data_IF_563010633680
#
_entry.id   IF_563010633680
#
_cell.length_a   1.000
_cell.length_b   1.000
_cell.length_c   1.000
_cell.angle_alpha   90.00
_cell.angle_beta   90.00
_cell.angle_gamma   90.00
#
_symmetry.space_group_name_H-M   'P 1'
#
loop_
_entity.id
_entity.type
_entity.pdbx_description
1 polymer ?
#
# COMPACT_ATOMS: atom_id res chain seq x y z
N UNK A 1 12.30 -14.79 7.27
CA UNK A 1 12.70 -14.15 8.82
C UNK A 1 13.94 -13.62 8.52
N UNK A 2 14.03 -12.94 9.26
CA UNK A 2 15.08 -12.58 9.48
C UNK A 2 16.53 -13.12 9.88
N UNK A 3 17.40 -13.07 9.85
CA UNK A 3 18.63 -13.64 10.51
C UNK A 3 18.68 -12.33 11.93
N UNK A 4 18.06 -11.49 11.74
CA UNK A 4 18.07 -10.50 13.09
C UNK A 4 17.34 -10.39 14.08
N UNK A 5 16.10 -11.39 13.65
CA UNK A 5 15.42 -11.89 14.40
C UNK A 5 16.12 -12.57 15.94
N UNK A 6 16.80 -13.58 15.28
CA UNK A 6 17.48 -14.73 15.97
C UNK A 6 18.29 -13.85 16.87
N UNK A 7 19.14 -13.16 16.60
CA UNK A 7 20.04 -11.91 17.22
C UNK A 7 19.76 -11.54 18.26
N UNK A 8 18.40 -10.75 17.94
CA UNK A 8 17.58 -10.36 19.11
C UNK A 8 17.08 -11.16 20.06
N UNK A 9 16.69 -11.77 20.12
CA UNK A 9 16.31 -13.03 20.21
C UNK A 9 17.16 -13.56 21.67
N UNK A 10 18.55 -13.76 21.29
CA UNK A 10 19.55 -14.02 22.18
C UNK A 10 19.64 -13.14 22.88
N UNK A 11 19.44 -11.67 22.69
CA UNK A 11 20.12 -10.31 23.48
C UNK A 11 18.82 -10.43 24.47
N UNK A 12 17.95 -10.64 24.13
CA UNK A 12 16.33 -10.19 24.95
C UNK A 12 15.99 -11.18 26.29
N UNK A 13 15.84 -10.74 27.60
CA UNK A 13 14.79 -11.74 28.37
C UNK A 13 13.72 -10.89 29.26
N UNK A 14 12.58 -11.56 28.80
CA UNK A 14 11.35 -11.30 29.49
C UNK A 14 11.67 -10.97 31.17
N UNK A 15 12.62 -11.65 31.42
CA UNK A 15 12.56 -11.28 33.25
C UNK A 15 12.86 -9.64 33.32
N UNK A 16 13.99 -8.94 32.55
CA UNK A 16 14.31 -8.00 32.79
C UNK A 16 13.78 -6.57 32.01
N UNK A 17 12.84 -7.14 31.01
CA UNK A 17 12.69 -6.35 30.09
C UNK A 17 10.78 -5.61 30.92
N UNK A 18 10.70 -4.71 29.73
CA UNK A 18 9.39 -3.87 30.68
C UNK A 18 8.37 -3.74 29.31
N UNK A 19 7.08 -3.78 29.61
CA UNK A 19 6.29 -4.11 29.15
C UNK A 19 6.09 -2.39 28.45
N UNK A 20 6.02 -2.35 27.27
CA UNK A 20 5.85 -0.76 26.47
C UNK A 20 5.08 0.06 26.77
N UNK A 21 5.67 1.07 27.03
CA UNK A 21 4.32 2.27 27.79
C UNK A 21 3.94 3.41 26.87
N UNK A 22 2.51 3.59 26.14
CA UNK A 22 2.34 3.87 25.25
C UNK A 22 1.36 4.71 25.56
N UNK A 23 1.37 6.13 24.85
CA UNK A 23 0.45 7.53 24.77
C UNK A 23 0.13 7.05 23.72
N UNK A 24 -0.99 8.37 23.24
CA UNK A 24 -1.70 8.56 22.42
C UNK A 24 -1.16 8.92 20.90
N UNK A 25 0.13 9.24 21.18
CA UNK A 25 1.04 9.02 19.73
C UNK A 25 1.72 7.91 19.54
N UNK A 26 1.86 7.12 20.17
CA UNK A 26 2.46 5.58 20.00
C UNK A 26 1.34 5.12 19.55
N UNK A 27 0.17 5.32 19.79
CA UNK A 27 -1.22 4.72 19.35
C UNK A 27 -2.03 5.23 17.62
N UNK A 28 -1.21 6.36 17.70
CA UNK A 28 -1.56 6.90 16.53
C UNK A 28 -1.23 6.21 15.64
N UNK A 29 -2.72 6.55 14.13
CA UNK A 29 -2.49 5.43 12.82
C UNK A 29 -1.57 6.01 12.07
N UNK A 30 -0.91 5.02 11.40
CA UNK A 30 0.56 5.07 10.06
C UNK A 30 -0.05 4.59 8.76
N UNK A 31 -0.05 5.49 7.94
CA UNK A 31 0.12 5.11 6.61
C UNK A 31 0.29 3.70 6.31
N UNK A 32 1.15 3.01 6.80
CA UNK A 32 1.85 1.49 6.13
C UNK A 32 1.29 0.31 7.03
N UNK A 33 0.51 -0.48 7.07
CA UNK A 33 0.36 -2.03 7.89
C UNK A 33 1.06 -2.72 8.05
N UNK A 34 2.39 -2.53 9.35
CA UNK A 34 3.11 -3.30 9.94
C UNK A 34 2.30 -4.88 9.73
N UNK A 35 3.19 -6.09 9.24
CA UNK A 35 2.64 -7.63 9.44
C UNK A 35 2.60 -8.09 10.77
N UNK A 36 2.15 -7.24 11.54
CA UNK A 36 2.71 -8.08 12.94
C UNK A 36 1.86 -9.23 13.05
N UNK A 37 0.72 -9.78 13.04
CA UNK A 37 0.15 -11.41 13.21
C UNK A 37 1.11 -11.96 12.86
N UNK A 38 2.07 -12.46 11.21
CA UNK A 38 3.07 -13.03 11.33
C UNK A 38 4.35 -13.09 12.41
N UNK A 39 4.64 -11.29 12.67
CA UNK A 39 5.35 -11.65 13.24
C UNK A 39 5.47 -12.14 14.97
N UNK A 40 4.14 -11.88 15.76
CA UNK A 40 3.75 -12.29 16.56
C UNK A 40 3.45 -13.99 16.76
N UNK A 41 3.06 -14.13 16.04
CA UNK A 41 2.76 -16.05 14.93
C UNK A 41 4.50 -16.94 15.56
N UNK A 42 5.24 -16.12 15.09
CA UNK A 42 6.51 -16.47 14.83
C UNK A 42 7.54 -16.54 16.28
N UNK A 43 7.34 -15.39 16.97
CA UNK A 43 7.68 -15.10 18.18
C UNK A 43 7.22 -16.04 19.13
N UNK A 44 5.88 -16.99 19.18
CA UNK A 44 5.33 -17.56 19.63
C UNK A 44 5.88 -18.97 19.64
N UNK A 45 6.91 -19.47 18.78
CA UNK A 45 7.84 -20.32 18.52
C UNK A 45 9.22 -20.54 19.57
N UNK A 46 9.07 -19.42 19.97
CA UNK A 46 10.24 -19.06 20.99
C UNK A 46 9.81 -19.06 22.68
N UNK A 47 10.05 -20.63 22.67
CA UNK A 47 9.83 -20.25 24.67
C UNK A 47 10.71 -19.35 25.11
N UNK A 48 11.89 -18.66 24.88
CA UNK A 48 12.56 -17.81 25.89
C UNK A 48 12.15 -16.24 25.90
N UNK A 49 11.03 -16.37 24.83
CA UNK A 49 9.92 -14.93 24.63
C UNK A 49 9.00 -14.84 25.21
N UNK A 50 8.72 -16.62 26.34
CA UNK A 50 6.87 -16.11 27.07
C UNK A 50 6.98 -15.49 28.11
N UNK A 51 5.93 -14.85 28.60
CA UNK A 51 6.14 -13.99 30.02
C UNK A 51 6.06 -14.89 31.28
N UNK A 52 6.69 -14.64 32.13
CA UNK A 52 7.58 -15.61 33.14
C UNK A 52 5.84 -16.13 33.83
N UNK A 53 5.53 -15.32 34.25
CA UNK A 53 3.97 -15.19 34.93
C UNK A 53 2.54 -14.83 34.13
N UNK A 54 2.47 -14.90 33.00
CA UNK A 54 1.50 -14.84 32.10
C UNK A 54 1.63 -15.57 30.66
N UNK A 55 0.72 -15.73 29.86
CA UNK A 55 0.19 -16.74 28.80
C UNK A 55 0.11 -15.99 27.29
N UNK A 56 1.99 -14.71 27.78
CA UNK A 56 2.21 -13.78 26.74
C UNK A 56 3.21 -14.52 25.76
N UNK A 57 3.36 -13.45 25.10
CA UNK A 57 4.64 -14.00 24.31
C UNK A 57 4.95 -12.28 23.98
N UNK A 58 6.51 -12.28 24.61
CA UNK A 58 7.10 -10.85 24.88
C UNK A 58 7.57 -10.68 23.16
N UNK A 59 7.44 -9.58 22.39
CA UNK A 59 7.57 -9.36 21.44
C UNK A 59 8.92 -8.07 21.78
N UNK A 60 9.89 -8.10 21.49
CA UNK A 60 10.99 -7.26 21.69
C UNK A 60 10.66 -6.09 21.03
N UNK A 61 10.97 -5.23 21.62
CA UNK A 61 10.75 -3.32 20.55
C UNK A 61 12.00 -3.25 19.92
N UNK A 62 12.20 -2.24 19.11
CA UNK A 62 13.22 -1.63 18.52
C UNK A 62 13.52 -0.27 18.48
N UNK A 63 14.35 1.01 18.55
CA UNK A 63 14.39 1.91 18.26
C UNK A 63 13.14 2.38 17.25
N UNK A 64 12.69 3.64 17.42
CA UNK A 64 11.84 4.12 16.33
C UNK A 64 12.14 3.74 14.46
N UNK A 65 13.80 4.02 14.73
CA UNK A 65 14.32 4.72 13.61
C UNK A 65 15.49 3.46 13.31
N UNK A 66 15.48 2.20 13.89
CA UNK A 66 16.79 1.34 13.81
C UNK A 66 16.34 -0.24 14.01
N UNK A 67 16.91 -0.76 14.00
CA UNK A 67 16.89 -2.25 14.06
C UNK A 67 17.44 -2.59 15.41
N UNK A 68 18.01 -1.42 16.36
CA UNK A 68 18.76 -1.67 17.79
C UNK A 68 17.22 -1.91 18.62
N UNK A 69 17.66 -3.57 19.19
CA UNK A 69 16.40 -3.99 20.28
C UNK A 69 16.81 -2.92 21.60
N UNK A 70 15.43 -2.81 21.70
CA UNK A 70 15.55 -2.22 23.19
C UNK A 70 15.06 -3.20 24.87
N UNK A 71 15.34 -2.61 25.92
CA UNK A 71 14.85 -3.30 26.82
C UNK A 71 13.27 -3.07 26.93
N UNK A 72 12.31 -3.31 26.30
CA UNK A 72 11.00 -2.71 26.16
C UNK A 72 10.43 -3.89 25.15
N UNK A 73 9.22 -3.86 25.59
CA UNK A 73 8.28 -5.17 24.70
C UNK A 73 6.98 -5.27 24.80
N UNK A 74 6.51 -5.41 23.60
CA UNK A 74 4.36 -5.23 23.19
C UNK A 74 4.32 -7.02 23.65
N UNK A 75 3.52 -6.97 24.53
CA UNK A 75 2.63 -8.46 25.28
C UNK A 75 1.96 -8.83 23.58
N UNK A 76 1.67 -10.22 22.92
CA UNK A 76 0.89 -10.45 22.42
C UNK A 76 0.31 -11.98 22.99
N UNK A 77 -1.03 -11.86 22.40
CA UNK A 77 -1.70 -13.32 23.13
C UNK A 77 -3.15 -13.50 22.25
N UNK A 78 -3.47 -14.74 22.09
CA UNK A 78 -4.49 -15.15 21.27
C UNK A 78 -5.94 -15.26 22.13
N UNK A 79 -6.69 -14.58 22.72
CA UNK A 79 -7.24 -14.45 23.58
C UNK A 79 -8.74 -14.67 23.32
N UNK A 80 -9.33 -16.29 23.96
CA UNK A 80 -10.20 -16.76 23.52
C UNK A 80 -11.63 -15.81 22.84
N UNK A 81 -11.63 -14.64 23.58
CA UNK A 81 -13.14 -14.23 23.33
C UNK A 81 -12.62 -12.80 21.95
N UNK A 82 -11.54 -12.38 22.56
CA UNK A 82 -11.14 -10.92 21.66
C UNK A 82 -10.19 -11.21 20.61
N UNK A 83 -9.57 -12.69 20.11
CA UNK A 83 -8.58 -13.19 19.12
C UNK A 83 -7.51 -12.52 19.58
N UNK A 84 -7.25 -12.34 18.59
CA UNK A 84 -5.42 -12.07 18.20
C UNK A 84 -5.56 -10.18 18.53
N UNK A 85 -4.59 -10.00 19.89
CA UNK A 85 -4.56 -9.08 20.74
C UNK A 85 -3.11 -8.93 20.93
N UNK A 86 -2.66 -7.52 20.72
CA UNK A 86 -1.72 -7.08 21.56
C UNK A 86 -1.89 -6.27 22.68
N UNK A 87 -0.91 -6.26 23.45
CA UNK A 87 -1.06 -5.66 25.08
C UNK A 87 -0.20 -4.26 25.55
N UNK A 88 -0.14 -3.52 25.98
CA UNK A 88 0.78 -2.15 26.44
C UNK A 88 0.41 -1.73 27.52
N UNK A 89 1.33 -1.15 28.49
CA UNK A 89 0.52 -0.52 29.03
C UNK A 89 0.45 1.26 29.05
N UNK A 90 -0.95 1.84 29.29
CA UNK A 90 -1.25 2.69 29.37
C UNK A 90 -2.12 3.32 30.91
N UNK A 91 -1.42 4.29 31.01
CA UNK A 91 -2.05 4.86 32.90
C UNK A 91 -1.85 3.74 34.00
N UNK A 92 -0.92 3.06 33.69
CA UNK A 92 -0.66 1.93 34.73
C UNK A 92 -1.18 0.55 34.60
N UNK A 93 -2.14 0.56 33.43
CA UNK A 93 -2.70 -0.66 33.02
C UNK A 93 -2.63 -1.03 32.03
N UNK A 94 -2.94 -2.33 31.70
CA UNK A 94 -2.93 -2.84 30.25
C UNK A 94 -4.14 -2.71 29.15
N UNK A 95 -3.71 -2.16 28.19
CA UNK A 95 -4.63 -1.60 27.39
C UNK A 95 -4.49 -2.78 25.94
N UNK A 96 -5.74 -3.72 25.44
CA UNK A 96 -5.62 -4.23 24.70
C UNK A 96 -5.78 -3.81 23.54
N UNK A 97 -5.11 -4.06 22.37
CA UNK A 97 -5.35 -3.36 21.15
C UNK A 97 -5.32 -4.45 20.11
N UNK A 98 -6.86 -4.72 19.41
CA UNK A 98 -6.36 -5.72 18.46
C UNK A 98 -5.47 -5.82 16.84
N UNK A 99 -4.79 -7.22 16.89
CA UNK A 99 -4.25 -6.89 15.72
C UNK A 99 -3.55 -6.36 14.83
N UNK A 100 -5.08 -6.24 13.85
CA UNK A 100 -5.01 -5.46 12.90
C UNK A 100 -5.05 -3.95 13.18
N UNK A 101 -5.06 -3.22 14.33
CA UNK A 101 -5.31 -1.96 14.45
C UNK A 101 -3.98 -1.62 14.84
N UNK A 102 -3.43 -3.00 15.99
CA UNK A 102 -1.78 -2.97 16.75
C UNK A 102 -1.37 -2.75 15.20
N UNK A 103 -1.16 -3.06 13.93
CA UNK A 103 -0.57 -3.25 13.13
C UNK A 103 -0.19 -1.63 12.32
N UNK A 104 -1.26 -1.51 12.51
CA UNK A 104 -1.44 0.43 11.66
C UNK A 104 -0.81 1.43 12.84
N UNK A 105 -0.05 1.07 13.98
CA UNK A 105 -0.23 2.22 15.01
C UNK A 105 1.73 2.11 15.33
N UNK A 106 2.21 3.46 15.06
CA UNK A 106 3.02 3.97 15.37
C UNK A 106 4.51 2.66 16.13
N UNK A 107 3.71 2.93 17.13
CA UNK A 107 4.78 1.81 17.92
C UNK A 107 4.70 0.15 17.46
N UNK A 108 3.32 -0.12 16.38
CA UNK A 108 3.99 -0.85 15.62
C UNK A 108 5.38 -1.41 14.31
N UNK A 109 5.67 0.03 14.03
CA UNK A 109 7.01 0.40 13.54
C UNK A 109 8.11 -0.25 14.28
N UNK A 110 8.03 -0.31 15.57
CA UNK A 110 9.14 -0.58 16.47
C UNK A 110 9.47 -2.23 16.63
N UNK A 111 8.46 -2.97 15.80
CA UNK A 111 8.58 -4.51 15.53
C UNK A 111 8.84 -4.84 14.24
N UNK A 112 9.00 -3.63 12.96
CA UNK A 112 8.98 -4.55 11.81
C UNK A 112 9.85 -4.82 11.14
N UNK A 113 11.52 -4.59 11.76
CA UNK A 113 12.33 -5.26 11.30
C UNK A 113 12.64 -6.55 11.89
N UNK A 114 11.62 -7.32 12.21
CA UNK A 114 11.56 -9.25 12.73
C UNK A 114 10.80 -9.60 11.26
N UNK A 115 10.03 -8.73 10.47
CA UNK A 115 9.69 -9.46 9.35
C UNK A 115 10.34 -9.43 8.02
N UNK A 116 11.07 -10.34 7.46
CA UNK A 116 11.67 -10.37 6.52
C UNK A 116 11.70 -8.80 5.27
N UNK A 117 10.34 -8.24 5.05
CA UNK A 117 10.38 -7.38 4.19
C UNK A 117 10.54 -6.08 4.52
N UNK A 118 11.19 -5.84 5.91
CA UNK A 118 11.84 -5.25 6.40
C UNK A 118 13.35 -4.85 6.75
N UNK A 119 14.34 -4.49 5.90
CA UNK A 119 15.58 -4.50 6.33
C UNK A 119 15.72 -2.83 6.77
N UNK A 120 16.69 -3.14 7.45
CA UNK A 120 17.50 -1.84 8.30
C UNK A 120 18.54 -1.03 7.67
N UNK A 121 18.57 0.33 7.18
CA UNK A 121 19.65 0.97 6.49
C UNK A 121 20.81 -0.04 6.99
N UNK A 122 21.04 0.45 8.55
CA UNK A 122 22.30 -0.06 9.04
C UNK A 122 21.30 -1.23 10.33
N UNK A 123 22.41 -2.24 10.27
CA UNK A 123 22.42 -3.17 11.37
C UNK A 123 22.70 -2.94 12.31
N UNK A 124 22.07 -3.44 13.58
CA UNK A 124 22.47 -3.10 14.91
C UNK A 124 23.92 -4.10 15.57
N UNK A 125 24.45 -2.76 16.25
CA UNK A 125 25.81 -2.95 16.91
C UNK A 125 26.18 -4.66 17.53
N UNK A 126 26.85 -5.39 16.70
CA UNK A 126 27.10 -6.75 17.43
C UNK A 126 26.49 -8.09 16.43
N UNK A 127 25.78 -7.58 15.55
CA UNK A 127 25.23 -8.29 14.65
C UNK A 127 26.34 -8.66 13.71
N UNK A 128 27.15 -9.60 13.45
CA UNK A 128 28.12 -9.67 12.66
C UNK A 128 27.18 -10.78 11.50
N UNK A 129 26.48 -10.50 10.54
CA UNK A 129 26.11 -11.07 9.69
C UNK A 129 26.96 -11.79 8.92
N UNK A 130 26.87 -13.17 9.03
CA UNK A 130 27.71 -14.25 8.34
C UNK A 130 27.56 -13.90 6.70
N UNK A 131 26.22 -13.52 6.40
CA UNK A 131 25.86 -13.54 5.02
C UNK A 131 25.49 -12.13 4.55
N UNK A 132 26.39 -11.34 3.69
CA UNK A 132 26.03 -10.33 2.93
C UNK A 132 24.70 -10.65 2.65
N UNK A 133 23.52 -10.35 2.81
CA UNK A 133 21.97 -10.61 2.07
C UNK A 133 21.55 -9.34 1.37
N UNK A 134 22.93 -8.70 0.97
CA UNK A 134 22.84 -8.37 -0.77
C UNK A 134 23.73 -8.43 -1.88
N UNK A 135 23.40 -9.52 -2.59
CA UNK A 135 23.51 -10.19 -3.74
C UNK A 135 23.19 -8.41 -4.73
N UNK A 136 24.53 -7.92 -5.21
CA UNK A 136 24.84 -7.07 -6.01
C UNK A 136 23.89 -7.17 -7.11
N UNK A 137 22.95 -5.95 -7.82
CA UNK A 137 22.11 -6.34 -8.50
C UNK A 137 22.94 -7.10 -9.98
N UNK A 138 22.18 -8.27 -10.49
CA UNK A 138 23.04 -9.06 -11.52
C UNK A 138 22.61 -8.59 -12.72
N UNK A 139 22.21 -6.94 -12.70
CA UNK A 139 21.78 -6.09 -14.21
C UNK A 139 21.58 -5.02 -13.52
N UNK A 140 22.72 -4.11 -13.44
CA UNK A 140 22.22 -2.83 -12.45
C UNK A 140 22.09 -1.56 -14.31
N UNK A 141 21.23 -1.08 -13.26
CA UNK A 141 20.74 -0.08 -14.30
C UNK A 141 19.84 1.15 -13.30
N UNK A 142 20.42 2.22 -14.06
CA UNK A 142 20.43 4.09 -13.45
C UNK A 142 19.04 3.74 -13.31
N UNK A 143 18.40 4.18 -12.28
CA UNK A 143 16.69 4.10 -12.15
C UNK A 143 15.76 5.04 -13.13
N UNK A 144 16.95 6.84 -13.27
CA UNK A 144 16.54 7.38 -13.96
C UNK A 144 16.22 7.18 -15.36
N UNK A 145 17.40 6.28 -16.37
CA UNK A 145 17.73 6.12 -17.51
C UNK A 145 16.33 4.55 -17.91
N UNK A 146 15.90 3.75 -16.95
CA UNK A 146 14.99 3.02 -16.89
C UNK A 146 13.19 3.78 -16.67
N UNK A 147 13.36 4.79 -16.19
CA UNK A 147 12.22 5.62 -16.19
C UNK A 147 12.23 6.26 -17.66
N UNK A 148 12.80 6.71 -18.21
CA UNK A 148 13.19 7.41 -19.15
C UNK A 148 12.79 6.73 -20.44
N UNK A 149 13.05 5.21 -20.20
CA UNK A 149 12.99 4.29 -21.50
C UNK A 149 11.29 3.86 -21.39
N UNK A 150 10.58 3.61 -19.95
CA UNK A 150 9.38 3.39 -20.18
C UNK A 150 8.30 4.80 -20.50
N UNK A 151 9.22 5.94 -20.29
CA UNK A 151 8.13 7.07 -20.91
C UNK A 151 8.38 7.04 -22.54
N UNK A 152 9.79 7.28 -22.61
CA UNK A 152 9.66 7.01 -24.68
C UNK A 152 8.77 5.53 -24.99
N UNK A 153 8.77 4.70 -24.27
CA UNK A 153 8.27 3.45 -25.13
C UNK A 153 6.35 4.15 -24.86
N UNK A 154 5.76 4.24 -23.83
CA UNK A 154 4.59 4.45 -23.35
C UNK A 154 4.27 5.85 -24.31
N UNK A 155 5.32 6.67 -24.70
CA UNK A 155 4.66 7.53 -25.72
C UNK A 155 5.11 6.87 -26.91
N UNK A 156 5.50 6.26 -27.92
CA UNK A 156 5.32 5.68 -29.04
C UNK A 156 4.61 5.01 -29.05
N UNK A 157 4.14 4.35 -27.85
CA UNK A 157 2.89 3.05 -28.53
C UNK A 157 1.27 4.53 -28.02
N UNK A 158 1.12 5.78 -27.50
CA UNK A 158 0.07 6.29 -27.38
C UNK A 158 0.20 6.75 -28.95
N UNK A 159 1.43 7.19 -29.70
CA UNK A 159 1.80 7.80 -30.53
C UNK A 159 1.05 7.15 -31.91
N UNK A 160 1.73 5.84 -31.84
CA UNK A 160 0.81 4.83 -32.81
C UNK A 160 -0.70 4.38 -32.46
N UNK A 161 -1.10 4.71 -31.59
CA UNK A 161 -2.25 4.62 -31.25
C UNK A 161 -3.34 5.63 -31.47
N UNK A 162 -2.70 6.40 -31.72
CA UNK A 162 -3.10 8.08 -31.87
C UNK A 162 -3.21 8.38 -33.65
N UNK A 163 -2.14 8.00 -34.25
CA UNK A 163 -2.17 8.06 -35.78
C UNK A 163 -2.85 6.85 -36.34
N UNK A 164 -3.33 5.59 -35.95
CA UNK A 164 -3.85 4.82 -36.14
C UNK A 164 -5.19 4.94 -35.90
N UNK A 165 -5.66 5.57 -34.59
CA UNK A 165 -7.21 6.02 -34.49
C UNK A 165 -7.51 6.69 -35.69
N UNK A 166 -6.72 7.96 -35.93
CA UNK A 166 -6.76 9.29 -36.98
C UNK A 166 -6.66 8.68 -38.33
N UNK A 167 -6.46 7.86 -38.89
CA UNK A 167 -6.07 6.96 -40.37
C UNK A 167 -7.52 6.33 -40.35
N UNK A 168 -8.02 5.48 -38.83
CA UNK A 168 -9.05 4.56 -38.67
C UNK A 168 -10.32 5.35 -39.18
N UNK A 169 -10.06 6.57 -38.12
CA UNK A 169 -11.20 8.00 -38.75
C UNK A 169 -11.01 8.60 -39.73
N UNK A 170 -10.51 8.34 -40.55
CA UNK A 170 -10.43 9.00 -42.29
C UNK A 170 -10.87 8.55 -42.66
N UNK A 171 -11.02 7.01 -42.71
CA UNK A 171 -11.57 5.99 -43.68
C UNK A 171 -12.62 5.59 -43.62
N UNK A 172 -13.53 5.53 -41.96
CA UNK A 172 -14.57 4.61 -41.69
C UNK A 172 -15.50 6.31 -40.81
N UNK A 173 -16.46 6.12 -41.12
CA UNK A 173 -17.80 7.15 -40.30
C UNK A 173 -18.02 6.59 -39.47
N UNK A 174 -18.44 7.68 -38.37
CA UNK A 174 -18.95 7.03 -37.17
C UNK A 174 -20.71 6.66 -37.41
N UNK A 175 -21.04 6.68 -38.37
CA UNK A 175 -22.41 5.90 -38.58
C UNK A 175 -22.61 5.01 -39.27
N UNK A 176 -21.23 4.47 -39.92
CA UNK A 176 -20.86 3.43 -40.25
C UNK A 176 -20.24 2.83 -39.40
N UNK A 177 -19.42 3.28 -38.12
CA UNK A 177 -19.21 2.34 -36.97
C UNK A 177 -20.08 2.02 -36.12
N UNK A 178 -21.29 2.80 -35.72
CA UNK A 178 -22.14 2.67 -35.27
C UNK A 178 -23.24 1.34 -35.59
N UNK A 179 -23.54 1.35 -37.19
CA UNK A 179 -24.34 0.57 -37.76
C UNK A 179 -23.39 -0.82 -37.72
N UNK A 180 -21.93 -0.85 -37.42
CA UNK A 180 -21.69 -2.59 -37.28
C UNK A 180 -21.83 -2.91 -35.72
N UNK A 181 -22.64 -2.01 -34.96
CA UNK A 181 -22.39 -2.10 -33.64
C UNK A 181 -21.30 -1.80 -32.37
N UNK A 182 -20.38 -1.14 -32.76
CA UNK A 182 -19.32 -0.12 -32.70
C UNK A 182 -19.19 0.54 -31.56
N UNK A 183 -18.18 1.13 -30.74
CA UNK A 183 -18.73 1.83 -29.38
C UNK A 183 -18.42 2.90 -30.24
N UNK A 184 -19.49 3.73 -31.24
CA UNK A 184 -19.80 5.13 -31.97
C UNK A 184 -20.79 6.26 -31.68
N UNK A 185 -20.96 6.90 -32.00
CA UNK A 185 -22.12 7.99 -31.42
C UNK A 185 -22.16 8.66 -33.37
N UNK A 186 -23.46 8.26 -33.78
CA UNK A 186 -23.28 8.55 -35.21
C UNK A 186 -23.93 10.05 -35.48
N UNK A 187 -24.32 10.85 -34.58
CA UNK A 187 -25.07 11.93 -34.67
C UNK A 187 -25.25 12.84 -32.98
N UNK A 188 -25.06 13.70 -32.67
CA UNK A 188 -25.22 14.73 -31.86
C UNK A 188 -25.79 16.19 -32.06
N UNK A 189 -26.17 16.64 -30.91
CA UNK A 189 -27.06 17.90 -30.92
C UNK A 189 -26.36 19.15 -30.02
N UNK A 190 -25.67 19.90 -30.28
CA UNK A 190 -25.32 20.85 -29.11
C UNK A 190 -26.97 21.53 -28.31
N UNK A 191 -26.82 21.38 -27.19
CA UNK A 191 -28.12 22.16 -26.59
C UNK A 191 -28.09 23.40 -25.80
N UNK A 192 -26.73 23.73 -25.51
CA UNK A 192 -26.34 24.79 -24.47
C UNK A 192 -25.25 24.26 -23.76
N UNK A 193 -24.56 25.47 -23.18
CA UNK A 193 -23.38 25.42 -22.21
C UNK A 193 -23.78 25.63 -20.74
N UNK A 194 -23.51 25.17 -19.86
CA UNK A 194 -23.92 25.52 -17.97
C UNK A 194 -22.34 24.84 -17.66
N UNK A 195 -21.78 25.59 -17.10
CA UNK A 195 -21.10 26.20 -16.05
C UNK A 195 -19.55 25.58 -16.82
N UNK A 196 -19.56 25.93 -17.42
CA UNK A 196 -18.01 25.96 -18.74
C UNK A 196 -18.42 24.53 -19.56
N UNK A 197 -19.27 23.40 -19.16
CA UNK A 197 -19.95 22.35 -19.70
C UNK A 197 -20.76 22.42 -21.03
N UNK A 198 -20.29 22.00 -22.11
CA UNK A 198 -21.16 21.43 -23.78
C UNK A 198 -22.12 20.37 -22.72
N UNK A 199 -23.51 20.80 -23.30
CA UNK A 199 -24.60 19.79 -23.12
C UNK A 199 -24.96 19.44 -24.33
N UNK A 200 -24.89 18.05 -24.56
CA UNK A 200 -24.36 17.34 -26.16
C UNK A 200 -26.14 16.44 -26.18
N UNK A 201 -26.85 16.19 -27.17
CA UNK A 201 -27.75 14.79 -26.55
C UNK A 201 -27.44 14.26 -27.84
N UNK A 202 -27.54 13.03 -27.84
CA UNK A 202 -27.45 12.28 -28.78
C UNK A 202 -28.30 11.50 -29.59
N UNK A 203 -28.59 11.88 -30.89
CA UNK A 203 -29.73 11.44 -31.99
C UNK A 203 -29.26 9.71 -32.35
N UNK A 204 -30.72 9.56 -31.95
CA UNK A 204 -30.68 7.59 -32.12
C UNK A 204 -32.00 7.71 -33.65
N UNK A 205 -31.72 6.87 -34.00
CA UNK A 205 -32.68 6.50 -35.15
C UNK A 205 -34.18 6.30 -34.31
N UNK A 206 -35.08 5.96 -35.24
CA UNK A 206 -36.12 5.99 -34.60
C UNK A 206 -36.95 4.84 -34.22
N UNK A 207 -36.17 3.77 -34.28
CA UNK A 207 -36.46 2.70 -34.08
C UNK A 207 -35.91 1.96 -32.39
N UNK A 208 -34.43 3.15 -31.99
CA UNK A 208 -34.04 2.57 -30.86
C UNK A 208 -33.96 3.54 -30.17
N UNK A 209 -35.48 4.83 -30.42
CA UNK A 209 -35.45 5.69 -29.51
C UNK A 209 -35.96 5.00 -28.04
N UNK A 210 -36.42 3.94 -27.85
CA UNK A 210 -36.89 3.01 -26.54
C UNK A 210 -36.08 2.94 -25.86
N UNK A 211 -34.86 2.75 -26.35
CA UNK A 211 -33.19 2.09 -25.75
C UNK A 211 -33.27 3.19 -24.92
N UNK A 212 -33.46 4.31 -25.14
CA UNK A 212 -32.83 5.69 -24.31
C UNK A 212 -33.01 5.56 -22.62
N UNK A 213 -32.23 5.35 -22.17
CA UNK A 213 -31.87 5.83 -20.57
C UNK A 213 -31.16 6.88 -20.29
N UNK A 214 -31.95 7.66 -19.87
CA UNK A 214 -31.66 9.15 -19.53
C UNK A 214 -31.64 10.19 -21.06
N UNK A 215 -31.41 11.70 -20.80
CA UNK A 215 -31.32 12.66 -22.01
C UNK A 215 -30.16 13.74 -22.45
N UNK A 216 -29.35 13.35 -21.96
CA UNK A 216 -28.09 13.80 -22.07
C UNK A 216 -26.46 13.75 -21.53
N UNK A 217 -25.73 13.63 -22.41
CA UNK A 217 -24.13 13.40 -22.04
C UNK A 217 -23.69 14.96 -21.72
N UNK A 218 -22.93 14.77 -20.62
CA UNK A 218 -21.58 16.13 -20.75
C UNK A 218 -20.70 15.68 -21.05
N UNK A 219 -20.02 16.30 -22.00
CA UNK A 219 -18.43 16.51 -22.20
C UNK A 219 -17.29 17.87 -21.68
N UNK A 220 -16.51 17.53 -21.37
CA UNK A 220 -15.48 18.66 -20.52
C UNK A 220 -14.71 19.05 -21.65
N UNK A 221 -14.52 20.54 -22.01
CA UNK A 221 -13.77 21.40 -22.93
C UNK A 221 -12.50 20.63 -22.47
N UNK A 222 -11.64 19.91 -23.96
CA UNK A 222 -10.03 19.91 -23.28
C UNK A 222 -9.18 21.35 -23.55
N UNK A 223 -8.97 21.60 -21.94
CA UNK A 223 -8.36 22.83 -21.69
C UNK A 223 -7.09 23.21 -22.73
N UNK A 224 -6.71 23.50 -23.69
CA UNK A 224 -6.30 24.16 -24.78
C UNK A 224 -5.12 24.36 -23.61
N UNK A 225 -4.03 23.51 -23.45
CA UNK A 225 -2.45 23.79 -22.95
C UNK A 225 -1.72 24.17 -23.94
N UNK A 226 -1.65 25.45 -23.92
CA UNK A 226 -0.67 26.54 -24.80
C UNK A 226 -1.42 27.39 -25.28
N UNK A 227 -1.10 28.52 -25.01
CA UNK A 227 -1.10 29.99 -25.01
C UNK A 227 -0.13 29.85 -26.16
N UNK A 228 -0.23 30.69 -27.54
CA UNK A 228 0.17 31.06 -28.27
C UNK A 228 1.94 31.99 -28.00
#
# INVERSE_FOLDING_TARGET
>A
MSLLFEHAVSQFSPDSASLAVADTSNLAATGDAVPVRPIAEFAGYHDSLSHPDRDWICIPLHEPDSAVPTDEYVAYTDHDVRGQIFLVEQDGEYEPVPAEEFGRTELATNIRFWHSDYLPDTYPPGYDSPLDDHEDPRNPCEPEVLLDEFEEYVRAEREVTRDGNREHASKTSARALCARGEAAIPSLTCRGQDDGMYKFRVELDADRQDERDGQWAYFVERSCVGDC
#
